data_IF_011751989778
#
_entry.id   IF_011751989778
#
_cell.length_a   1.000
_cell.length_b   1.000
_cell.length_c   1.000
_cell.angle_alpha   90.00
_cell.angle_beta   90.00
_cell.angle_gamma   90.00
#
_symmetry.space_group_name_H-M   'P 1'
#
loop_
_entity.id
_entity.type
_entity.pdbx_description
1 polymer ?
#
# COMPACT_ATOMS: atom_id res chain seq x y z
N UNK A 1 -1.70 11.55 -4.62
CA UNK A 1 -1.06 9.81 -4.12
C UNK A 1 -0.53 9.37 -3.04
N UNK A 2 -0.27 8.39 -2.71
CA UNK A 2 0.37 8.14 -1.45
C UNK A 2 0.54 6.47 -1.50
N UNK A 3 1.91 5.78 -1.21
CA UNK A 3 1.82 4.38 -0.98
C UNK A 3 2.59 4.39 0.79
N UNK A 4 2.03 3.31 1.24
CA UNK A 4 2.48 3.29 2.28
C UNK A 4 2.63 1.58 2.72
N UNK A 5 4.14 1.18 2.74
CA UNK A 5 4.45 -0.17 3.05
C UNK A 5 4.94 -0.55 4.28
N UNK A 6 4.61 -1.40 5.14
CA UNK A 6 5.04 -2.62 6.20
C UNK A 6 5.87 -3.41 5.78
N UNK A 7 7.37 -3.86 6.26
CA UNK A 7 7.89 -4.48 6.12
C UNK A 7 8.92 -4.33 7.22
N UNK A 8 9.69 -5.65 7.45
CA UNK A 8 10.56 -5.79 8.10
C UNK A 8 11.94 -5.31 8.09
N UNK A 9 12.28 -4.67 7.05
CA UNK A 9 13.02 -4.01 6.36
C UNK A 9 12.98 -2.56 5.80
N UNK A 10 13.27 -1.34 6.64
CA UNK A 10 13.10 -0.17 6.23
C UNK A 10 13.64 0.05 5.06
N UNK A 11 14.41 -0.51 4.54
CA UNK A 11 15.00 0.07 3.44
C UNK A 11 14.00 -0.89 1.80
N UNK A 12 13.32 -2.06 2.50
CA UNK A 12 12.67 -2.65 1.62
C UNK A 12 11.44 -2.34 1.29
N UNK A 13 10.77 -1.80 2.39
CA UNK A 13 9.51 -0.66 2.86
C UNK A 13 9.49 0.45 1.60
N UNK A 14 10.95 1.12 1.83
CA UNK A 14 10.72 2.25 1.34
C UNK A 14 11.43 1.87 -0.86
N UNK A 15 11.91 0.96 -0.73
CA UNK A 15 11.58 0.89 -2.52
C UNK A 15 10.74 0.21 -2.76
N UNK A 16 9.82 -0.96 -2.22
CA UNK A 16 8.04 -1.00 -2.57
C UNK A 16 7.15 -0.23 -2.57
N UNK A 17 7.74 0.97 -1.52
CA UNK A 17 6.38 1.97 -1.83
C UNK A 17 6.90 2.99 -2.79
N UNK A 18 8.33 2.87 -3.36
CA UNK A 18 8.60 3.71 -4.68
C UNK A 18 8.08 2.99 -6.31
N UNK A 19 8.40 1.79 -5.89
CA UNK A 19 7.92 0.79 -6.90
C UNK A 19 6.51 0.84 -7.29
N UNK A 20 5.56 1.10 -6.39
CA UNK A 20 4.32 1.06 -6.15
C UNK A 20 3.65 2.24 -6.75
N UNK A 21 4.14 3.36 -6.33
CA UNK A 21 4.09 4.72 -6.90
C UNK A 21 4.35 4.75 -8.40
N UNK A 22 5.41 4.04 -9.16
CA UNK A 22 5.79 3.86 -10.60
C UNK A 22 4.93 2.66 -11.07
N UNK A 23 4.01 1.40 -10.79
CA UNK A 23 3.25 0.53 -11.09
C UNK A 23 2.22 1.50 -11.60
N UNK A 24 1.45 2.23 -9.97
CA UNK A 24 0.08 2.60 -9.79
C UNK A 24 -0.50 1.32 -9.25
N UNK A 25 -1.81 2.22 -9.11
CA UNK A 25 -2.83 0.91 -8.39
C UNK A 25 -2.98 0.12 -8.03
N UNK A 26 -3.68 -0.43 -9.29
CA UNK A 26 -3.99 -1.35 -9.78
C UNK A 26 -2.90 -2.99 -9.65
N UNK A 27 -1.65 -2.46 -10.58
CA UNK A 27 -1.01 -3.68 -10.74
C UNK A 27 0.35 -3.41 -9.50
N UNK A 28 0.35 -2.37 -8.60
CA UNK A 28 1.16 -2.34 -6.81
C UNK A 28 -0.02 -3.67 -6.21
N UNK A 29 -1.38 -3.20 -6.45
CA UNK A 29 -2.50 -3.94 -5.45
C UNK A 29 -2.13 -5.61 -5.93
N UNK A 30 -2.11 -5.75 -6.96
CA UNK A 30 -2.13 -6.93 -7.49
C UNK A 30 -0.70 -7.95 -7.05
N UNK A 31 0.28 -7.18 -7.01
CA UNK A 31 1.46 -7.53 -6.60
C UNK A 31 1.95 -7.40 -5.11
N UNK A 32 1.49 -7.10 -4.66
CA UNK A 32 1.43 -7.15 -3.13
C UNK A 32 0.81 -7.78 -2.46
N UNK A 33 -0.76 -7.41 -2.94
CA UNK A 33 -1.90 -9.32 -2.66
C UNK A 33 -0.62 -10.61 -2.88
N UNK A 34 -0.49 -10.87 -4.08
CA UNK A 34 0.54 -11.72 -4.56
C UNK A 34 1.71 -12.21 -3.65
N UNK A 35 2.31 -11.46 -3.17
CA UNK A 35 3.48 -11.24 -2.21
C UNK A 35 3.27 -11.04 -0.98
N UNK A 36 1.94 -11.20 -0.17
CA UNK A 36 2.01 -10.82 1.01
C UNK A 36 2.41 -9.38 1.82
N UNK A 37 2.55 -8.61 0.96
CA UNK A 37 3.07 -7.71 1.55
C UNK A 37 1.78 -6.28 2.17
N UNK A 38 2.09 -6.01 3.41
CA UNK A 38 1.11 -5.14 4.19
C UNK A 38 1.03 -3.95 2.96
N UNK A 39 0.45 -2.95 2.39
CA UNK A 39 0.70 -1.96 1.66
C UNK A 39 -0.75 -1.44 1.81
N UNK A 40 -1.13 -0.09 1.51
CA UNK A 40 -1.98 0.91 1.83
C UNK A 40 -1.76 1.83 0.89
N UNK A 41 -2.18 2.13 -0.28
CA UNK A 41 -2.41 3.41 -1.72
C UNK A 41 -3.87 4.21 -1.49
N UNK A 42 -3.15 6.16 -1.41
CA UNK A 42 -4.03 6.53 -1.27
C UNK A 42 -3.93 6.99 -2.70
N UNK A 43 -5.14 6.98 -3.53
CA UNK A 43 -5.21 7.52 -5.00
C UNK A 43 -5.56 8.47 -5.32
N UNK A 44 -5.78 9.34 -6.54
CA UNK A 44 -6.81 10.32 -6.55
C UNK A 44 -7.65 9.86 -7.19
N UNK A 45 -9.09 10.30 -6.94
CA UNK A 45 -10.38 10.07 -7.83
C UNK A 45 -11.24 11.04 -7.98
N UNK A 46 -11.26 11.52 -9.27
CA UNK A 46 -12.05 13.01 -9.46
C UNK A 46 -11.53 13.83 -8.48
N UNK A 47 -12.69 14.42 -7.53
CA UNK A 47 -12.69 15.29 -6.93
C UNK A 47 -11.80 15.04 -5.54
N UNK A 48 -11.72 14.22 -5.36
CA UNK A 48 -11.40 13.30 -3.99
C UNK A 48 -10.33 12.00 -3.97
N UNK A 49 -10.81 11.52 -2.75
CA UNK A 49 -9.51 10.42 -3.08
C UNK A 49 -10.05 8.87 -2.32
N UNK A 50 -9.54 7.45 -3.27
CA UNK A 50 -9.81 6.51 -2.81
C UNK A 50 -8.42 5.69 -2.07
N UNK A 51 -8.60 4.64 -1.34
CA UNK A 51 -8.15 3.78 -0.69
C UNK A 51 -7.95 2.76 -1.11
N UNK A 52 -7.23 1.77 -1.20
CA UNK A 52 -6.48 0.39 -1.43
C UNK A 52 -5.76 -0.26 -0.30
N UNK A 53 -6.50 -1.39 0.11
CA UNK A 53 -5.98 -1.97 0.89
C UNK A 53 -5.69 -3.42 1.15
N UNK A 54 -4.35 -3.55 1.42
CA UNK A 54 -4.01 -5.30 1.16
C UNK A 54 -4.19 -6.01 2.38
N UNK A 55 -5.07 -7.35 2.24
CA UNK A 55 -5.06 -7.53 3.25
C UNK A 55 -4.05 -8.12 4.81
N UNK A 56 -2.97 -7.57 4.22
CA UNK A 56 -2.27 -7.79 4.98
C UNK A 56 -1.77 -6.44 6.26
N UNK A 57 -2.30 -5.45 5.23
CA UNK A 57 -2.18 -4.22 5.89
C UNK A 57 -3.20 -3.86 6.81
N UNK A 58 -4.31 -4.50 6.86
CA UNK A 58 -5.63 -4.34 7.64
C UNK A 58 -5.14 -5.09 8.73
N UNK A 59 -4.05 -5.33 9.62
CA UNK A 59 -4.25 -6.13 10.88
C UNK A 59 -3.69 -4.41 11.08
N UNK A 60 -3.17 -3.92 10.85
CA UNK A 60 -2.42 -2.29 11.40
C UNK A 60 -3.13 -1.19 11.48
N UNK A 61 -4.85 -1.45 11.55
CA UNK A 61 -5.88 -0.33 10.87
C UNK A 61 -6.93 -0.27 11.77
N UNK A 62 -6.42 -1.57 12.68
CA UNK A 62 -7.03 -1.65 14.41
C UNK A 62 -7.16 -0.46 15.04
N UNK A 63 -8.23 0.02 15.06
CA UNK A 63 -8.55 1.50 16.51
C UNK A 63 -8.08 0.20 18.06
N UNK A 64 -7.30 0.41 18.80
CA UNK A 64 -6.67 0.19 19.76
C UNK A 64 -7.34 1.50 20.32
N UNK A 65 -7.91 1.88 21.05
CA UNK A 65 -7.90 2.92 21.89
C UNK A 65 -6.74 3.64 23.02
#
# INVERSE_FOLDING_TARGET
AAAYVIDESAAVADALATAYMILGAQEAHAWAQRSGQAAYLIIKAGAGFEEIVTPAFEKYLSDNP
#
